data_IF_090610069349
#
_entry.id   IF_090610069349
#
_cell.length_a   1.000
_cell.length_b   1.000
_cell.length_c   1.000
_cell.angle_alpha   90.00
_cell.angle_beta   90.00
_cell.angle_gamma   90.00
#
_symmetry.space_group_name_H-M   'P 1'
#
loop_
_entity.id
_entity.type
_entity.pdbx_description
1 polymer ?
#
# COMPACT_ATOMS: atom_id res chain seq x y z
N UNK A 1 35.54 5.73 -20.18
CA UNK A 1 35.29 4.72 -19.45
C UNK A 1 35.45 4.80 -17.88
N UNK A 2 34.49 4.42 -17.28
CA UNK A 2 34.48 4.83 -15.66
C UNK A 2 34.79 2.94 -15.13
N UNK A 3 35.45 2.94 -14.50
CA UNK A 3 35.64 1.49 -13.62
C UNK A 3 35.01 1.07 -13.70
N UNK A 4 34.61 -0.99 -13.35
CA UNK A 4 33.24 -1.37 -12.14
C UNK A 4 33.77 -0.80 -11.11
N UNK A 5 34.53 -1.09 -10.73
CA UNK A 5 34.50 -0.23 -9.14
C UNK A 5 34.18 0.72 -9.06
N UNK A 6 34.62 2.04 -9.99
CA UNK A 6 33.88 3.40 -9.58
C UNK A 6 32.35 3.19 -9.91
N UNK A 7 31.99 2.97 -10.58
CA UNK A 7 30.26 2.03 -10.10
C UNK A 7 29.51 2.07 -9.35
N UNK A 8 30.38 0.58 -8.58
CA UNK A 8 30.25 0.31 -7.96
C UNK A 8 30.49 1.02 -6.22
N UNK A 9 31.18 2.21 -5.90
CA UNK A 9 31.55 2.94 -5.46
C UNK A 9 30.53 4.05 -4.99
N UNK A 10 30.22 4.55 -6.73
CA UNK A 10 29.20 5.25 -6.54
C UNK A 10 27.77 4.75 -6.05
N UNK A 11 27.61 3.78 -6.80
CA UNK A 11 26.37 3.16 -6.11
C UNK A 11 26.25 2.82 -4.56
N UNK A 12 27.16 2.51 -4.04
CA UNK A 12 27.50 2.43 -2.54
C UNK A 12 27.58 3.74 -1.74
N UNK A 13 28.11 4.70 -1.87
CA UNK A 13 27.77 5.96 -1.60
C UNK A 13 26.36 6.28 -1.81
N UNK A 14 25.92 6.28 -2.48
CA UNK A 14 24.39 6.35 -2.66
C UNK A 14 23.73 6.19 -1.67
N UNK A 15 23.32 4.56 -2.16
CA UNK A 15 22.88 4.09 -0.49
C UNK A 15 23.38 4.25 0.96
N UNK A 16 24.60 5.02 0.85
CA UNK A 16 24.88 5.31 2.35
C UNK A 16 24.23 6.82 2.60
N UNK A 17 24.28 7.41 1.79
CA UNK A 17 23.69 8.77 2.00
C UNK A 17 22.39 8.66 1.77
N UNK A 18 21.77 8.09 1.14
CA UNK A 18 20.23 7.83 1.34
C UNK A 18 19.60 7.08 2.83
N UNK A 19 20.90 6.16 3.18
CA UNK A 19 20.22 5.79 4.64
C UNK A 19 20.49 6.22 5.77
N UNK A 20 21.61 7.55 5.53
CA UNK A 20 22.27 8.49 6.38
C UNK A 20 21.02 9.95 6.34
N UNK A 21 20.85 10.44 5.57
CA UNK A 21 19.98 11.19 5.26
C UNK A 21 18.47 11.16 5.55
N UNK A 22 17.96 9.64 4.84
CA UNK A 22 16.50 9.54 4.31
C UNK A 22 16.12 10.36 2.91
N UNK A 23 17.25 10.89 2.42
CA UNK A 23 16.36 11.76 1.29
C UNK A 23 17.63 10.60 0.00
N UNK A 24 16.39 11.19 -1.16
CA UNK A 24 17.18 10.97 -2.08
C UNK A 24 16.55 11.95 -3.26
N UNK A 25 17.41 12.43 -3.86
CA UNK A 25 17.37 13.25 -4.95
C UNK A 25 16.95 12.17 -6.95
N UNK A 26 16.21 11.83 -7.33
CA UNK A 26 16.00 10.90 -8.62
C UNK A 26 15.23 11.90 -9.81
N UNK A 27 15.30 11.68 -11.18
CA UNK A 27 14.61 12.30 -11.67
C UNK A 27 12.89 12.13 -11.81
N UNK A 28 12.21 13.04 -10.97
CA UNK A 28 11.03 12.37 -10.89
C UNK A 28 10.59 13.52 -8.78
N UNK A 29 11.86 14.03 -8.63
CA UNK A 29 11.77 14.84 -7.20
C UNK A 29 12.65 13.99 -6.01
N UNK A 30 12.22 15.09 -4.90
CA UNK A 30 12.74 14.58 -3.78
C UNK A 30 11.78 13.25 -2.98
N UNK A 31 12.57 11.52 -3.00
CA UNK A 31 12.32 10.63 -2.39
C UNK A 31 12.70 10.58 -1.01
N UNK A 32 11.86 11.04 0.02
CA UNK A 32 12.36 10.49 1.91
C UNK A 32 11.59 9.23 2.24
N UNK A 33 12.58 8.81 2.99
CA UNK A 33 11.74 7.82 4.34
C UNK A 33 10.94 9.04 5.48
N UNK A 34 9.74 8.41 5.23
CA UNK A 34 8.81 9.22 6.15
C UNK A 34 8.99 8.04 8.06
N UNK A 35 9.65 8.71 8.82
CA UNK A 35 9.57 7.64 9.87
C UNK A 35 7.55 7.78 10.43
N UNK A 36 7.12 6.42 10.33
CA UNK A 36 5.96 6.31 10.97
C UNK A 36 5.73 6.45 12.53
N UNK A 37 4.78 7.65 13.45
CA UNK A 37 4.69 7.64 14.21
C UNK A 37 3.84 7.08 15.24
N UNK A 38 3.48 5.74 14.37
CA UNK A 38 3.05 4.52 15.33
C UNK A 38 3.76 3.36 14.37
N UNK A 39 4.11 2.10 15.68
CA UNK A 39 3.82 0.83 15.24
C UNK A 39 3.43 0.28 13.97
N UNK A 40 3.88 -0.64 13.14
CA UNK A 40 3.22 -0.97 11.97
C UNK A 40 2.26 -2.05 12.34
N UNK A 41 1.20 -1.43 11.79
CA UNK A 41 -0.43 -2.50 12.42
C UNK A 41 -0.54 -3.50 10.75
N UNK A 42 -1.27 -4.94 11.36
CA UNK A 42 -1.26 -5.80 10.26
C UNK A 42 -2.18 -6.48 10.91
N UNK A 43 -3.12 -7.18 9.30
CA UNK A 43 -4.05 -8.15 9.73
C UNK A 43 -3.87 -9.34 9.56
N UNK A 44 -2.43 -9.96 9.26
CA UNK A 44 -1.83 -11.07 8.38
C UNK A 44 -2.52 -12.34 9.28
N UNK A 45 -3.07 -11.90 10.76
CA UNK A 45 -3.47 -12.99 11.61
C UNK A 45 -5.17 -13.56 11.56
N UNK A 46 -5.83 -12.37 10.91
CA UNK A 46 -7.06 -12.82 10.12
C UNK A 46 -7.13 -13.65 8.71
N UNK A 47 -6.01 -12.78 7.76
CA UNK A 47 -5.55 -13.66 6.72
C UNK A 47 -5.67 -14.81 7.14
N UNK A 48 -4.68 -15.40 7.51
CA UNK A 48 -4.18 -16.43 8.15
C UNK A 48 -6.02 -17.54 8.83
N UNK A 49 -6.04 -16.88 9.38
CA UNK A 49 -7.19 -17.52 9.83
C UNK A 49 -8.84 -17.77 8.70
N UNK A 50 -8.72 -16.84 7.66
CA UNK A 50 -9.74 -17.17 6.26
C UNK A 50 -9.44 -17.77 5.63
N UNK A 51 -7.78 -18.18 5.44
CA UNK A 51 -7.28 -19.05 4.69
C UNK A 51 -7.64 -20.51 5.23
N UNK A 52 -7.44 -20.66 6.51
CA UNK A 52 -7.50 -22.34 6.60
C UNK A 52 -9.10 -22.19 7.24
N UNK A 53 -10.19 -21.08 6.73
CA UNK A 53 -11.77 -21.23 7.34
C UNK A 53 -12.11 -21.69 5.97
N UNK A 54 -11.12 -21.33 4.63
CA UNK A 54 -12.44 -21.84 3.52
C UNK A 54 -12.78 -22.85 3.10
N UNK A 55 -13.75 -23.20 2.69
CA UNK A 55 -14.56 -23.86 2.16
C UNK A 55 -13.94 -24.41 0.94
N UNK A 56 -14.12 -25.88 0.76
CA UNK A 56 -13.95 -26.44 -0.26
C UNK A 56 -15.42 -25.95 -1.56
N UNK A 57 -14.83 -25.42 -2.93
CA UNK A 57 -16.01 -24.84 -3.41
C UNK A 57 -16.61 -23.71 -3.24
N UNK A 58 -15.95 -22.68 -2.33
CA UNK A 58 -16.87 -21.91 -2.08
C UNK A 58 -15.93 -20.34 -1.52
N UNK A 59 -16.31 -19.69 -0.80
CA UNK A 59 -15.91 -18.17 -0.81
C UNK A 59 -15.92 -17.55 0.78
N UNK A 60 -15.03 -16.85 1.09
CA UNK A 60 -15.22 -15.75 2.28
C UNK A 60 -14.71 -14.52 1.84
N UNK A 61 -15.89 -13.63 2.86
CA UNK A 61 -15.71 -12.21 2.66
C UNK A 61 -15.61 -12.08 4.28
N UNK A 62 -14.90 -11.07 4.58
CA UNK A 62 -14.67 -10.12 5.62
C UNK A 62 -14.47 -8.82 5.76
N UNK A 63 -14.75 -7.85 6.42
CA UNK A 63 -14.66 -6.52 6.75
C UNK A 63 -13.44 -6.82 8.08
N UNK A 64 -12.33 -6.48 7.83
CA UNK A 64 -11.19 -6.60 8.67
C UNK A 64 -11.14 -5.57 9.69
N UNK A 65 -11.45 -4.34 9.26
CA UNK A 65 -11.14 -2.94 10.02
C UNK A 65 -12.20 -2.39 8.90
N UNK A 66 -12.40 -1.23 9.15
CA UNK A 66 -13.72 -0.23 8.63
C UNK A 66 -12.87 0.07 7.62
N UNK A 67 -14.01 -0.35 5.92
CA UNK A 67 -13.17 0.13 5.06
C UNK A 67 -12.04 -0.60 4.28
N UNK A 68 -11.66 -1.73 5.04
CA UNK A 68 -10.51 -2.99 4.24
C UNK A 68 -11.17 -4.16 4.59
N UNK A 69 -11.91 -5.22 3.60
CA UNK A 69 -11.95 -6.13 3.21
C UNK A 69 -11.23 -7.71 2.60
N UNK A 70 -11.23 -8.46 2.70
CA UNK A 70 -10.47 -9.10 2.84
C UNK A 70 -11.69 -10.65 2.00
N UNK A 71 -11.30 -10.70 0.72
CA UNK A 71 -12.21 -12.28 0.12
C UNK A 71 -11.32 -12.90 -0.11
N UNK A 72 -11.63 -14.01 -0.08
CA UNK A 72 -11.09 -15.51 -0.68
C UNK A 72 -11.85 -16.40 -1.51
N UNK A 73 -11.47 -17.02 -2.58
CA UNK A 73 -12.02 -17.70 -3.38
C UNK A 73 -11.36 -19.40 -4.01
N UNK A 74 -12.01 -20.07 -3.61
CA UNK A 74 -11.48 -21.33 -3.39
C UNK A 74 -11.95 -21.53 -5.49
N UNK A 75 -10.66 -22.08 -6.20
CA UNK A 75 -10.66 -22.10 -7.62
C UNK A 75 -11.33 -23.50 -8.32
N UNK A 76 -11.36 -24.62 -7.00
CA UNK A 76 -12.20 -25.69 -7.94
C UNK A 76 -13.55 -25.63 -8.29
N UNK A 77 -14.37 -24.52 -8.12
CA UNK A 77 -15.71 -24.32 -8.77
C UNK A 77 -15.76 -22.61 -9.69
N UNK A 78 -16.87 -22.78 -10.47
CA UNK A 78 -17.05 -21.68 -10.92
C UNK A 78 -17.97 -20.57 -10.12
N UNK A 79 -17.84 -19.34 -10.24
CA UNK A 79 -18.27 -18.87 -9.28
C UNK A 79 -19.27 -17.28 -10.08
N UNK A 80 -20.19 -16.87 -9.73
CA UNK A 80 -20.56 -15.43 -10.26
C UNK A 80 -19.90 -14.41 -8.91
N UNK A 81 -18.59 -13.64 -9.89
CA UNK A 81 -18.48 -12.79 -9.27
C UNK A 81 -19.33 -10.98 -8.71
N UNK A 82 -20.62 -11.47 -9.61
CA UNK A 82 -21.20 -10.07 -9.07
C UNK A 82 -21.78 -10.12 -7.69
N UNK A 83 -21.80 -12.09 -7.72
CA UNK A 83 -22.61 -12.07 -5.90
C UNK A 83 -21.28 -12.32 -5.32
N UNK A 84 -19.99 -12.78 -5.43
CA UNK A 84 -18.74 -12.63 -4.22
C UNK A 84 -18.74 -11.07 -4.07
N UNK A 85 -18.72 -10.19 -5.03
CA UNK A 85 -18.25 -8.35 -4.74
C UNK A 85 -19.67 -8.30 -4.69
N UNK A 86 -20.76 -8.13 -5.07
CA UNK A 86 -21.78 -7.46 -4.70
C UNK A 86 -22.25 -6.58 -3.83
N UNK A 87 -22.36 -6.96 -2.52
CA UNK A 87 -22.17 -6.15 -1.37
C UNK A 87 -21.04 -4.43 -1.41
N UNK A 88 -19.78 -5.01 -1.91
CA UNK A 88 -18.78 -3.80 -1.67
C UNK A 88 -18.67 -3.24 -3.30
N UNK A 89 -19.25 -3.87 -4.04
CA UNK A 89 -19.34 -2.68 -5.39
C UNK A 89 -20.59 -2.13 -5.32
N UNK A 90 -21.69 -2.26 -4.91
CA UNK A 90 -23.10 -1.75 -5.10
C UNK A 90 -22.95 -0.12 -4.46
N UNK A 91 -22.31 -0.49 -3.32
CA UNK A 91 -22.21 1.12 -2.15
C UNK A 91 -20.77 1.79 -1.62
N UNK A 92 -20.01 1.14 -2.32
CA UNK A 92 -18.36 1.90 -2.16
C UNK A 92 -17.58 2.18 -3.79
N UNK A 93 -16.88 2.77 -3.74
CA UNK A 93 -15.87 2.55 -4.83
C UNK A 93 -14.97 1.90 -4.44
N UNK A 94 -15.16 0.70 -4.91
CA UNK A 94 -13.85 -0.14 -4.58
C UNK A 94 -11.95 -0.08 -4.54
N UNK A 95 -10.76 0.01 -3.98
CA UNK A 95 -9.74 0.00 -4.60
C UNK A 95 -9.61 -1.32 -4.64
N UNK A 96 -8.97 -2.35 -5.42
CA UNK A 96 -9.09 -3.92 -5.60
C UNK A 96 -7.46 -4.19 -5.94
N UNK A 97 -7.24 -5.46 -4.80
CA UNK A 97 -5.79 -5.63 -4.70
C UNK A 97 -6.17 -6.87 -4.82
N UNK A 98 -5.00 -7.55 -5.68
CA UNK A 98 -4.84 -9.28 -6.01
C UNK A 98 -3.68 -9.58 -5.01
N UNK A 99 -3.68 -10.46 -3.75
CA UNK A 99 -3.07 -10.39 -3.27
C UNK A 99 -1.46 -11.85 -4.01
N UNK A 100 -2.94 -12.51 -4.89
CA UNK A 100 -2.03 -13.78 -5.42
C UNK A 100 -1.45 -12.61 -6.98
N UNK A 101 -1.36 -12.03 -7.23
CA UNK A 101 -0.85 -11.22 -8.24
C UNK A 101 0.70 -10.22 -7.78
N UNK A 102 0.27 -9.71 -6.23
CA UNK A 102 1.66 -9.91 -5.41
C UNK A 102 2.91 -10.64 -5.51
N UNK A 103 2.71 -12.01 -5.65
CA UNK A 103 3.90 -12.72 -6.14
C UNK A 103 4.70 -12.48 -7.24
N UNK A 104 4.12 -11.71 -8.06
CA UNK A 104 4.71 -11.79 -9.36
C UNK A 104 5.73 -10.22 -9.88
N UNK A 105 5.44 -9.87 -8.48
CA UNK A 105 6.15 -8.25 -7.95
C UNK A 105 7.39 -7.98 -7.32
N UNK A 106 8.94 -8.00 -7.50
CA UNK A 106 9.86 -8.31 -6.65
C UNK A 106 10.04 -6.53 -5.97
N UNK A 107 9.29 -7.00 -4.96
CA UNK A 107 8.85 -6.15 -4.00
C UNK A 107 9.72 -6.58 -2.49
N UNK A 108 10.28 -6.01 -2.05
CA UNK A 108 11.33 -6.82 -0.63
C UNK A 108 10.52 -6.43 0.52
N UNK A 109 9.01 -6.87 0.24
CA UNK A 109 8.02 -7.41 1.42
C UNK A 109 8.18 -8.33 2.51
N UNK A 110 7.61 -8.39 3.25
CA UNK A 110 7.32 -9.43 4.30
C UNK A 110 7.47 -10.95 3.37
N UNK A 111 7.92 -11.80 3.46
CA UNK A 111 7.52 -12.95 2.30
C UNK A 111 6.62 -13.77 2.74
N UNK A 112 5.27 -14.17 1.89
CA UNK A 112 4.08 -14.98 1.77
C UNK A 112 3.76 -16.07 2.51
N UNK A 113 5.20 -16.99 2.60
CA UNK A 113 5.31 -18.02 3.04
C UNK A 113 5.40 -17.61 4.64
N UNK A 114 5.78 -16.78 5.12
CA UNK A 114 6.16 -16.67 6.63
C UNK A 114 4.67 -16.01 6.84
N UNK A 115 3.74 -15.23 6.18
CA UNK A 115 2.69 -14.96 6.54
C UNK A 115 1.55 -15.82 6.94
N UNK A 116 1.71 -17.40 6.42
CA UNK A 116 0.90 -18.78 7.07
C UNK A 116 1.11 -19.27 7.59
N UNK A 117 0.40 -19.41 8.67
CA UNK A 117 0.61 -20.42 9.50
C UNK A 117 0.53 -21.92 9.41
N UNK A 118 -0.11 -22.17 8.30
CA UNK A 118 -0.32 -23.56 7.61
C UNK A 118 0.73 -23.77 6.56
N UNK A 119 1.43 -24.81 6.53
CA UNK A 119 1.99 -25.60 5.27
C UNK A 119 1.55 -25.65 3.67
N UNK A 120 -0.07 -26.53 4.37
CA UNK A 120 -0.65 -26.67 3.66
C UNK A 120 -1.54 -25.66 2.42
N UNK A 121 -1.72 -24.56 3.47
CA UNK A 121 -2.45 -23.94 2.61
C UNK A 121 -1.58 -22.73 1.69
N UNK A 122 -0.50 -22.77 2.35
CA UNK A 122 1.03 -22.32 1.45
C UNK A 122 0.94 -22.63 0.32
N UNK A 123 0.80 -23.99 0.28
CA UNK A 123 0.87 -24.81 -1.30
C UNK A 123 0.16 -24.60 -2.00
N UNK A 124 -1.07 -24.53 -1.41
CA UNK A 124 -2.52 -24.10 -2.04
C UNK A 124 -2.28 -22.80 -2.80
N UNK A 125 -2.11 -21.35 -1.90
CA UNK A 125 -1.49 -20.36 -2.49
C UNK A 125 -0.75 -19.78 -3.76
N UNK A 126 0.50 -21.06 -3.49
CA UNK A 126 1.41 -21.01 -4.12
C UNK A 126 0.96 -21.82 -5.69
N UNK A 127 -0.03 -22.51 -5.42
CA UNK A 127 -0.61 -23.87 -6.58
C UNK A 127 -1.61 -22.68 -7.48
N UNK A 128 -2.58 -21.84 -6.93
CA UNK A 128 -3.05 -20.69 -7.50
C UNK A 128 -4.33 -21.79 -7.01
N UNK A 129 -4.85 -22.23 -5.96
CA UNK A 129 -6.24 -23.36 -5.53
C UNK A 129 -6.90 -22.14 -4.97
N UNK A 130 -6.46 -21.24 -4.32
CA UNK A 130 -7.64 -20.43 -4.34
C UNK A 130 -7.02 -18.85 -4.22
N UNK A 131 -7.88 -17.95 -4.53
CA UNK A 131 -6.84 -16.76 -4.91
C UNK A 131 -7.86 -15.50 -3.69
N UNK A 132 -6.94 -14.35 -3.33
CA UNK A 132 -7.20 -13.12 -2.33
C UNK A 132 -7.35 -12.63 -2.65
N UNK A 133 -8.35 -11.38 -2.46
CA UNK A 133 -8.06 -9.84 -3.08
C UNK A 133 -8.26 -8.90 -1.10
N UNK A 134 -7.73 -7.95 -1.49
CA UNK A 134 -7.95 -6.64 -0.90
C UNK A 134 -8.61 -6.13 -1.43
N UNK A 135 -9.49 -5.15 -0.84
CA UNK A 135 -10.29 -4.07 -0.86
C UNK A 135 -10.46 -3.29 -0.41
N UNK A 136 -9.90 -2.42 -0.61
CA UNK A 136 -10.26 -0.86 0.69
C UNK A 136 -10.91 -0.22 -0.16
N UNK A 137 -12.63 0.31 0.62
CA UNK A 137 -13.69 1.56 0.45
C UNK A 137 -12.80 2.72 0.03
N UNK A 138 -12.94 3.30 -0.78
CA UNK A 138 -12.18 4.76 -1.47
C UNK A 138 -13.18 6.27 -0.40
N UNK A 139 -14.57 5.47 -0.36
CA UNK A 139 -15.64 6.39 -0.03
C UNK A 139 -15.42 6.67 1.96
N UNK A 140 -15.02 5.45 2.24
CA UNK A 140 -14.23 5.72 3.61
C UNK A 140 -12.90 6.32 3.60
N UNK A 141 -11.84 5.89 2.96
CA UNK A 141 -10.32 6.38 2.83
C UNK A 141 -10.60 8.16 2.60
N UNK A 142 -11.40 8.39 1.86
CA UNK A 142 -11.48 9.80 1.84
C UNK A 142 -13.08 10.52 2.56
N UNK A 143 -13.53 10.15 3.32
CA UNK A 143 -13.85 10.42 4.27
C UNK A 143 -13.20 10.53 5.76
N UNK A 144 -12.51 9.71 5.58
CA UNK A 144 -11.66 9.44 7.14
C UNK A 144 -10.61 10.50 6.88
N UNK A 145 -9.71 11.06 5.72
CA UNK A 145 -9.12 12.09 5.26
C UNK A 145 -9.44 13.22 5.22
N UNK A 146 -10.70 13.62 4.73
CA UNK A 146 -11.23 14.84 5.14
C UNK A 146 -11.71 15.19 6.23
N UNK A 147 -12.24 14.00 7.31
CA UNK A 147 -12.35 14.49 8.64
C UNK A 147 -11.04 14.90 9.43
N UNK A 148 -9.71 14.33 8.83
CA UNK A 148 -8.31 14.68 9.24
C UNK A 148 -8.09 15.75 8.56
N UNK A 149 -8.95 16.72 7.80
CA UNK A 149 -8.41 17.84 6.87
C UNK A 149 -7.87 17.98 6.01
N UNK A 150 -7.31 16.73 5.25
CA UNK A 150 -7.21 16.27 3.89
C UNK A 150 -8.00 16.45 2.54
N UNK A 151 -7.56 15.88 1.67
CA UNK A 151 -8.46 15.71 0.58
C UNK A 151 -7.39 14.01 -0.48
N UNK A 152 -8.26 13.31 -0.85
CA UNK A 152 -7.66 11.74 -1.48
C UNK A 152 -8.51 12.02 -2.77
N UNK A 153 -7.49 12.50 -4.15
CA UNK A 153 -8.40 11.96 -5.39
C UNK A 153 -7.20 10.74 -5.96
N UNK A 154 -8.17 10.02 -7.03
CA UNK A 154 -7.94 8.79 -7.48
C UNK A 154 -7.12 9.18 -8.95
N UNK A 155 -6.12 8.75 -9.50
CA UNK A 155 -5.35 8.87 -10.04
C UNK A 155 -5.38 8.03 -11.33
N UNK A 156 -5.41 8.64 -12.48
CA UNK A 156 -5.13 7.42 -13.48
C UNK A 156 -4.07 7.11 -13.87
N UNK A 157 -2.94 7.43 -13.00
CA UNK A 157 -1.65 6.58 -12.95
C UNK A 157 -1.45 5.37 -12.24
N UNK A 158 -1.37 4.12 -12.80
CA UNK A 158 -1.42 3.15 -11.75
C UNK A 158 -0.20 2.45 -10.88
N UNK A 159 1.25 3.70 -11.15
CA UNK A 159 1.89 3.86 -10.50
C UNK A 159 1.95 4.98 -9.26
N UNK A 160 1.22 5.66 -9.38
CA UNK A 160 0.87 6.79 -8.48
C UNK A 160 -0.45 7.06 -8.50
N UNK A 161 -1.39 5.68 -7.71
CA UNK A 161 -3.04 5.54 -7.93
C UNK A 161 -3.67 6.90 -7.07
N UNK A 162 -2.50 7.60 -6.32
CA UNK A 162 -3.17 8.57 -5.49
C UNK A 162 -3.00 10.12 -4.88
N UNK A 163 -3.25 11.15 -5.10
CA UNK A 163 -2.89 12.41 -4.79
C UNK A 163 -3.61 12.67 -3.51
N UNK A 164 -2.58 13.15 -2.33
CA UNK A 164 -3.17 13.52 -1.30
C UNK A 164 -2.50 14.90 -1.01
N UNK A 165 -3.16 15.64 0.03
CA UNK A 165 -2.88 17.17 -0.10
C UNK A 165 -3.97 17.61 1.23
N UNK A 166 -3.55 18.79 1.71
CA UNK A 166 -4.49 19.57 2.97
C UNK A 166 -6.17 19.75 2.05
N UNK A 167 -6.89 19.83 2.57
CA UNK A 167 -8.02 20.30 2.56
C UNK A 167 -8.58 21.85 1.76
N UNK A 168 -8.44 22.15 0.59
CA UNK A 168 -8.42 23.41 0.11
C UNK A 168 -7.47 24.05 -0.84
N UNK A 169 -6.16 22.72 -0.70
CA UNK A 169 -4.83 22.84 -1.81
C UNK A 169 -5.45 22.34 -3.19
N UNK A 170 -6.05 21.74 -3.68
CA UNK A 170 -6.61 21.00 -5.01
C UNK A 170 -6.23 21.05 -5.91
N UNK A 171 -6.26 22.61 -6.06
CA UNK A 171 -5.22 22.75 -7.12
C UNK A 171 -3.73 23.47 -7.34
N UNK A 172 -3.29 23.40 -5.83
CA UNK A 172 -1.86 23.97 -5.98
C UNK A 172 -0.55 22.88 -6.00
N UNK A 173 0.21 23.62 -6.40
CA UNK A 173 1.67 22.77 -6.67
C UNK A 173 2.31 22.61 -5.79
N UNK A 174 2.37 23.06 -4.83
CA UNK A 174 2.97 22.70 -3.63
C UNK A 174 1.97 22.12 -2.15
N UNK A 175 2.58 21.37 -1.05
CA UNK A 175 2.15 20.86 -0.16
C UNK A 175 1.03 19.38 -0.79
N UNK A 176 1.35 19.26 -1.88
CA UNK A 176 0.74 17.68 -2.77
C UNK A 176 1.77 16.75 -2.61
N UNK A 177 1.32 15.40 -1.97
CA UNK A 177 2.21 14.32 -2.06
C UNK A 177 1.26 13.36 -3.33
N UNK A 178 1.80 12.36 -3.56
CA UNK A 178 1.72 11.50 -4.40
C UNK A 178 1.86 9.99 -4.26
N UNK A 179 0.56 9.69 -3.61
CA UNK A 179 1.01 8.26 -2.79
C UNK A 179 1.45 6.74 -3.82
N UNK A 180 2.27 6.51 -4.24
CA UNK A 180 2.47 4.81 -4.99
C UNK A 180 1.85 3.85 -4.56
N UNK A 181 1.89 2.74 -5.66
CA UNK A 181 1.50 1.48 -5.90
C UNK A 181 2.13 0.75 -4.35
N UNK A 182 3.20 1.05 -4.38
CA UNK A 182 4.05 0.62 -3.48
C UNK A 182 3.66 0.75 -1.88
N UNK A 183 3.12 1.65 -1.52
CA UNK A 183 2.86 1.75 -0.24
C UNK A 183 1.26 1.12 0.22
N UNK A 184 0.64 1.32 -0.93
CA UNK A 184 -0.93 0.45 -1.13
C UNK A 184 -0.92 -0.80 -1.54
N UNK A 185 0.32 -1.25 -1.94
CA UNK A 185 0.17 -2.58 -1.95
C UNK A 185 0.57 -3.11 -1.00
N UNK A 186 1.30 -2.46 -0.03
CA UNK A 186 1.26 -3.32 1.87
C UNK A 186 0.25 -3.97 2.13
N UNK A 187 -0.75 -3.42 1.65
CA UNK A 187 -2.50 -3.82 2.22
C UNK A 187 -2.44 -5.18 1.41
N UNK A 188 -2.10 -5.96 0.80
CA UNK A 188 -1.22 -6.61 0.42
C UNK A 188 -0.98 -7.72 0.44
N UNK A 189 0.06 -7.39 0.24
CA UNK A 189 1.70 -8.34 0.79
C UNK A 189 1.84 -8.18 1.91
N UNK A 190 1.71 -7.66 2.63
CA UNK A 190 1.92 -7.50 4.26
C UNK A 190 0.72 -6.94 5.56
N UNK A 191 -0.62 -7.51 4.42
CA UNK A 191 -1.90 -6.92 5.40
C UNK A 191 -1.70 -6.15 6.15
N UNK A 192 -1.14 -5.09 5.95
CA UNK A 192 -1.24 -3.83 6.64
C UNK A 192 -2.87 -3.41 6.52
N UNK A 193 -2.90 -2.76 7.96
CA UNK A 193 -3.92 -2.00 8.69
C UNK A 193 -4.18 -0.74 7.42
N UNK A 194 -5.52 -0.64 7.00
CA UNK A 194 -6.05 0.86 6.00
C UNK A 194 -5.75 2.20 7.41
N UNK A 195 -6.20 1.61 8.25
CA UNK A 195 -5.82 3.10 9.35
C UNK A 195 -4.58 3.55 9.63
N UNK A 196 -3.69 2.41 9.68
CA UNK A 196 -2.19 2.51 9.70
C UNK A 196 -2.21 3.71 8.69
N UNK A 197 -1.96 3.16 7.27
CA UNK A 197 -1.62 3.97 6.34
C UNK A 197 -2.21 5.33 5.74
N UNK A 198 -3.47 5.30 6.21
CA UNK A 198 -3.90 6.54 6.41
C UNK A 198 -3.24 7.39 7.22
N UNK A 199 -3.08 6.99 8.31
CA UNK A 199 -2.41 7.84 9.38
C UNK A 199 -0.82 8.27 9.42
N UNK A 200 -0.29 7.15 8.83
CA UNK A 200 1.04 7.15 8.76
C UNK A 200 1.97 7.82 7.71
N UNK A 201 1.11 7.67 6.37
CA UNK A 201 1.98 7.74 5.25
C UNK A 201 1.03 9.10 4.00
N UNK A 202 -0.09 8.81 4.21
CA UNK A 202 -0.91 9.79 3.78
C UNK A 202 -1.24 10.64 4.51
N UNK A 203 -1.46 11.33 5.60
CA UNK A 203 -1.43 12.49 6.31
C UNK A 203 -0.06 12.97 7.39
N UNK A 204 0.85 12.05 7.16
CA UNK A 204 2.15 12.21 8.06
C UNK A 204 2.52 13.38 8.42
N UNK A 205 2.68 13.95 9.34
CA UNK A 205 3.04 15.35 9.90
C UNK A 205 4.72 15.27 8.84
N UNK A 206 4.85 16.35 7.81
CA UNK A 206 6.28 16.67 7.06
C UNK A 206 7.34 16.44 8.24
N UNK A 207 8.21 15.86 8.27
CA UNK A 207 8.95 16.04 9.61
C UNK A 207 9.51 17.51 9.84
N UNK A 208 9.60 18.39 10.80
CA UNK A 208 10.52 19.67 10.72
C UNK A 208 10.97 20.39 10.23
N UNK A 209 12.44 19.09 9.97
CA UNK A 209 13.65 18.88 9.40
C UNK A 209 13.15 19.25 7.44
N UNK A 210 11.78 18.99 6.98
CA UNK A 210 11.62 19.07 5.56
C UNK A 210 10.46 20.00 5.23
N UNK A 211 9.93 20.56 6.27
CA UNK A 211 9.76 22.29 6.23
C UNK A 211 10.65 22.95 6.16
N UNK A 212 11.85 22.54 7.34
CA UNK A 212 13.09 23.66 7.09
C UNK A 212 13.54 23.60 5.99
N UNK A 213 14.00 22.11 5.32
CA UNK A 213 14.68 21.70 3.93
C UNK A 213 13.76 22.54 2.40
N UNK A 214 12.34 22.66 2.63
CA UNK A 214 11.78 23.23 1.72
C UNK A 214 11.63 24.21 1.71
N UNK A 215 11.77 25.33 2.66
CA UNK A 215 11.73 26.72 2.78
C UNK A 215 13.02 27.59 2.00
N UNK A 216 14.37 26.36 3.02
CA UNK A 216 15.92 26.75 2.45
C UNK A 216 15.78 27.01 0.81
N UNK A 217 14.78 25.75 0.09
CA UNK A 217 14.99 25.02 -1.18
C UNK A 217 13.91 26.91 -2.10
N UNK A 218 12.87 26.61 -1.49
CA UNK A 218 12.55 28.17 -1.97
C UNK A 218 13.00 29.59 -2.02
N UNK A 219 13.59 29.95 -0.51
CA UNK A 219 14.28 30.57 -0.61
C UNK A 219 15.44 30.86 -1.36
N UNK A 220 16.03 30.09 -2.32
CA UNK A 220 17.07 29.83 -2.96
C UNK A 220 16.57 29.90 -4.44
N UNK A 221 15.49 29.98 -4.50
CA UNK A 221 14.90 29.88 -6.18
C UNK A 221 14.48 31.70 -6.51
#
# INVERSE_FOLDING_TARGET
KRSRTDRQMAAANTMMDYLTTDVREEDGGVWRRVATGQPFVSHGLVAAEMIRALPDAGWLTREVERGLHYILIDCSADYNFAEVFGGLVVDARPFVLSVNGMKAHQLGYYPFPLSFDDPAATFRFYNGEFVMFVVADLTYMTSALRDAGWFLEVMEDDRMPFKVGPLGSETATEGISFVGFHVLGRLAAEFASLDWILTNVMTGEMPEALVAELTRQAEAS
#
